data_IF_669518091137
#
_entry.id   IF_669518091137
#
_cell.length_a   1.000
_cell.length_b   1.000
_cell.length_c   1.000
_cell.angle_alpha   90.00
_cell.angle_beta   90.00
_cell.angle_gamma   90.00
#
_symmetry.space_group_name_H-M   'P 1'
#
loop_
_entity.id
_entity.type
_entity.pdbx_description
1 polymer ?
#
# COMPACT_ATOMS: atom_id res chain seq x y z
N UNK A 1 -9.10 6.49 15.23
CA UNK A 1 -8.81 5.24 15.86
C UNK A 1 -8.73 3.68 15.02
N UNK A 2 -9.17 3.91 14.02
CA UNK A 2 -9.99 3.03 12.91
C UNK A 2 -8.93 1.99 12.47
N UNK A 3 -7.53 2.86 11.92
CA UNK A 3 -6.71 2.80 11.67
C UNK A 3 -5.88 1.09 11.93
N UNK A 4 -5.33 1.20 13.40
CA UNK A 4 -4.55 1.08 14.08
C UNK A 4 -5.27 -0.66 14.26
N UNK A 5 -6.46 -1.11 14.50
CA UNK A 5 -7.35 -1.52 15.09
C UNK A 5 -7.33 -2.88 13.40
N UNK A 6 -7.09 -1.97 12.06
CA UNK A 6 -7.07 -2.29 10.91
C UNK A 6 -5.70 -3.05 10.68
N UNK A 7 -4.77 -2.69 11.25
CA UNK A 7 -3.63 -3.66 10.93
C UNK A 7 -3.47 -4.42 12.31
N UNK A 8 -3.80 -4.65 13.56
CA UNK A 8 -3.78 -5.38 14.28
C UNK A 8 -4.13 -6.76 13.77
N UNK A 9 -5.32 -6.74 12.97
CA UNK A 9 -5.82 -7.92 12.39
C UNK A 9 -5.16 -8.67 11.76
N UNK A 10 -4.65 -8.85 10.77
CA UNK A 10 -3.83 -9.61 9.53
C UNK A 10 -2.42 -10.23 11.32
N UNK A 11 -2.13 -9.30 12.01
CA UNK A 11 -1.54 -9.72 12.83
C UNK A 11 -1.44 -11.06 13.42
N UNK A 12 -2.45 -10.49 14.06
CA UNK A 12 -3.05 -11.59 14.86
C UNK A 12 -3.29 -12.77 14.08
N UNK A 13 -4.06 -12.70 13.13
CA UNK A 13 -4.61 -13.84 12.13
C UNK A 13 -3.80 -15.03 11.83
N UNK A 14 -1.84 -14.15 11.34
CA UNK A 14 -0.93 -14.96 10.89
C UNK A 14 -0.27 -15.68 12.31
N UNK A 15 -0.58 -15.19 13.63
CA UNK A 15 0.21 -16.06 14.52
C UNK A 15 -0.99 -17.09 14.71
N UNK A 16 -2.29 -16.91 14.77
CA UNK A 16 -3.09 -17.75 14.30
C UNK A 16 -2.97 -18.85 13.84
N UNK A 17 -2.39 -18.75 12.62
CA UNK A 17 -2.03 -19.44 11.63
C UNK A 17 -0.74 -20.45 11.53
N UNK A 18 0.06 -19.70 12.18
CA UNK A 18 1.13 -20.66 12.17
C UNK A 18 1.05 -21.55 13.48
N UNK A 19 0.04 -20.69 14.71
CA UNK A 19 0.39 -21.64 15.56
C UNK A 19 -0.48 -22.88 15.25
N UNK A 20 -1.51 -23.01 14.34
CA UNK A 20 -2.36 -24.02 14.10
C UNK A 20 -1.51 -25.00 12.85
N UNK A 21 -0.79 -24.47 12.26
CA UNK A 21 0.18 -25.41 11.76
C UNK A 21 1.17 -26.19 12.18
N UNK A 22 1.49 -25.96 13.10
CA UNK A 22 2.57 -26.74 14.45
C UNK A 22 1.92 -27.32 14.80
N UNK A 23 0.83 -27.63 15.72
CA UNK A 23 0.26 -27.91 16.53
C UNK A 23 -0.93 -28.81 15.63
N UNK A 24 -1.85 -28.32 14.91
CA UNK A 24 -3.08 -29.05 14.77
C UNK A 24 -2.76 -29.90 13.21
N UNK A 25 -3.15 -29.01 12.20
CA UNK A 25 -2.90 -29.90 11.02
C UNK A 25 -2.40 -28.77 9.93
N UNK A 26 -1.43 -29.30 9.20
CA UNK A 26 -0.82 -28.26 8.25
C UNK A 26 -1.76 -27.79 6.97
N UNK A 27 -2.73 -28.71 6.65
CA UNK A 27 -3.44 -27.62 5.49
C UNK A 27 -4.75 -26.65 6.27
N UNK A 28 -4.96 -26.76 7.53
CA UNK A 28 -5.27 -25.91 8.26
C UNK A 28 -5.03 -24.43 8.31
N UNK A 29 -3.28 -24.60 8.40
CA UNK A 29 -2.59 -23.81 8.53
C UNK A 29 -2.21 -22.97 7.40
N UNK A 30 -2.06 -23.96 6.49
CA UNK A 30 -1.73 -22.70 5.10
C UNK A 30 -3.10 -22.29 4.87
N UNK A 31 -4.15 -23.00 4.54
CA UNK A 31 -5.39 -22.01 4.47
C UNK A 31 -5.57 -20.82 5.27
N UNK A 32 -5.21 -20.79 6.50
CA UNK A 32 -5.48 -19.67 7.65
C UNK A 32 -3.60 -18.19 7.22
N UNK A 33 -3.13 -19.21 6.88
CA UNK A 33 -1.61 -18.07 5.75
C UNK A 33 -2.39 -17.35 4.95
N UNK A 34 -2.81 -18.49 4.04
CA UNK A 34 -3.74 -17.21 2.84
C UNK A 34 -4.96 -16.33 3.00
N UNK A 35 -5.41 -16.74 4.10
CA UNK A 35 -6.60 -16.13 4.49
C UNK A 35 -5.84 -14.42 5.14
N UNK A 36 -4.89 -14.86 5.76
CA UNK A 36 -4.12 -13.86 6.38
C UNK A 36 -3.47 -12.75 5.75
N UNK A 37 -3.03 -13.38 4.61
CA UNK A 37 -2.19 -12.69 3.60
C UNK A 37 -3.81 -11.82 2.54
N UNK A 38 -4.63 -12.81 2.41
CA UNK A 38 -5.79 -11.57 1.89
C UNK A 38 -6.14 -10.84 2.65
N UNK A 39 -6.46 -10.43 4.04
CA UNK A 39 -6.81 -9.77 4.47
C UNK A 39 -5.75 -8.45 4.44
N UNK A 40 -4.46 -8.69 4.89
CA UNK A 40 -3.06 -8.29 4.83
C UNK A 40 -3.68 -7.26 3.73
N UNK A 41 -4.10 -7.95 2.40
CA UNK A 41 -3.87 -7.23 0.98
C UNK A 41 -5.27 -5.91 1.02
N UNK A 42 -6.12 -6.55 1.53
CA UNK A 42 -7.06 -5.36 1.80
C UNK A 42 -7.00 -4.90 2.33
N UNK A 43 -6.52 -4.86 3.63
CA UNK A 43 -6.61 -4.18 4.84
C UNK A 43 -5.05 -2.81 4.45
N UNK A 44 -4.29 -3.24 3.87
CA UNK A 44 -3.11 -2.71 3.39
C UNK A 44 -3.59 -1.51 2.26
N UNK A 45 -4.33 -1.84 1.76
CA UNK A 45 -5.71 -0.94 0.51
C UNK A 45 -5.84 0.21 1.26
N UNK A 46 -6.65 -0.29 2.36
CA UNK A 46 -7.21 0.49 3.59
C UNK A 46 -5.82 1.63 4.35
N UNK A 47 -4.98 1.06 4.38
CA UNK A 47 -3.53 1.90 5.51
C UNK A 47 -3.06 2.93 4.56
N UNK A 48 -2.14 2.10 3.49
CA UNK A 48 -0.96 1.95 2.77
C UNK A 48 -1.99 4.10 1.80
N UNK A 49 -3.11 3.90 1.74
CA UNK A 49 -3.76 4.84 0.60
C UNK A 49 -3.28 4.50 -0.73
N UNK A 50 -4.45 5.26 -1.43
CA UNK A 50 -4.32 4.81 -3.21
C UNK A 50 -2.39 5.48 -3.78
N UNK A 51 -2.40 3.95 -4.06
CA UNK A 51 -1.18 4.10 -4.73
C UNK A 51 -1.43 5.65 -6.00
N UNK A 52 -0.31 6.29 -5.61
CA UNK A 52 -0.68 7.20 -6.76
C UNK A 52 -0.28 6.11 -8.42
N UNK A 53 -1.64 6.63 -9.12
CA UNK A 53 -1.30 6.01 -10.17
C UNK A 53 -0.43 6.68 -10.98
N UNK A 54 0.45 5.97 -11.45
CA UNK A 54 1.40 6.07 -12.71
C UNK A 54 0.60 6.98 -13.47
N UNK A 55 0.82 8.73 -13.96
CA UNK A 55 0.58 8.81 -15.03
C UNK A 55 0.45 8.50 -16.17
N UNK A 56 -0.46 8.74 -16.77
CA UNK A 56 -0.58 7.92 -18.29
C UNK A 56 0.11 8.38 -19.39
N UNK A 57 0.54 9.51 -18.63
CA UNK A 57 1.56 10.29 -19.90
C UNK A 57 3.31 10.05 -19.24
N UNK A 58 4.07 10.40 -20.70
CA UNK A 58 5.24 10.69 -20.49
C UNK A 58 5.44 11.99 -20.05
N UNK A 59 5.70 11.47 -18.63
CA UNK A 59 6.19 13.21 -17.84
C UNK A 59 7.55 13.65 -18.44
N UNK A 60 7.26 15.08 -18.54
CA UNK A 60 8.94 15.59 -18.75
C UNK A 60 9.88 15.47 -17.83
N UNK A 61 10.60 15.59 -17.47
CA UNK A 61 11.74 15.22 -16.20
C UNK A 61 11.83 16.89 -15.87
N UNK A 62 12.31 17.84 -16.69
CA UNK A 62 12.39 18.76 -16.73
C UNK A 62 11.45 20.22 -16.43
N UNK A 63 10.36 19.72 -16.45
CA UNK A 63 8.63 20.17 -16.12
C UNK A 63 8.57 19.60 -14.04
N UNK A 64 8.84 18.56 -14.28
CA UNK A 64 9.11 18.27 -12.41
C UNK A 64 9.61 18.82 -11.74
N UNK A 65 10.80 19.15 -12.32
CA UNK A 65 12.26 20.14 -11.97
C UNK A 65 11.56 21.28 -11.48
N UNK A 66 11.58 21.92 -12.43
CA UNK A 66 10.78 23.43 -12.37
C UNK A 66 9.40 23.52 -11.67
N UNK A 67 8.86 22.28 -11.40
CA UNK A 67 7.31 22.34 -10.27
C UNK A 67 8.20 22.62 -8.98
N UNK A 68 9.06 21.52 -9.02
CA UNK A 68 9.96 21.65 -7.07
C UNK A 68 10.14 22.55 -6.46
N UNK A 69 11.17 23.54 -7.80
CA UNK A 69 11.64 24.41 -7.91
C UNK A 69 10.88 25.93 -7.52
N UNK A 70 9.61 25.92 -7.93
CA UNK A 70 8.76 26.58 -7.79
C UNK A 70 7.74 26.27 -6.22
N UNK A 71 8.13 24.82 -5.96
CA UNK A 71 7.26 24.57 -4.78
C UNK A 71 8.45 23.40 -3.92
N UNK A 72 9.00 24.40 -3.22
CA UNK A 72 10.34 23.66 -1.96
C UNK A 72 9.69 22.37 -0.84
N UNK A 73 10.13 21.31 -0.90
CA UNK A 73 9.76 20.89 -0.19
C UNK A 73 8.64 19.40 -0.55
N UNK A 74 7.96 19.99 -2.32
CA UNK A 74 6.99 18.86 -2.92
C UNK A 74 7.84 18.07 -3.02
N UNK A 75 7.40 16.59 -2.79
CA UNK A 75 8.19 15.17 -3.15
C UNK A 75 7.99 14.50 -4.75
N UNK A 76 8.72 14.25 -5.35
CA UNK A 76 9.01 13.57 -6.67
C UNK A 76 7.50 13.35 -7.20
N UNK A 77 6.64 12.42 -6.42
CA UNK A 77 5.72 11.72 -6.75
C UNK A 77 4.19 12.90 -6.87
N UNK A 78 4.47 13.70 -6.05
CA UNK A 78 3.37 15.16 -5.74
C UNK A 78 3.83 15.97 -7.25
N UNK A 79 4.89 16.10 -7.36
CA UNK A 79 4.96 16.84 -8.33
C UNK A 79 4.79 16.82 -9.82
N UNK A 80 4.77 14.88 -10.15
CA UNK A 80 4.65 13.61 -11.20
C UNK A 80 3.26 14.26 -11.19
N UNK A 81 2.55 14.29 -10.54
CA UNK A 81 1.16 13.95 -10.19
C UNK A 81 0.48 15.17 -10.86
N UNK A 82 1.33 16.61 -10.07
CA UNK A 82 0.87 17.82 -10.62
C UNK A 82 0.95 18.05 -12.15
N UNK A 83 2.35 18.00 -12.62
CA UNK A 83 2.53 18.34 -14.05
C UNK A 83 1.91 17.33 -14.69
N UNK A 84 1.17 16.01 -14.14
CA UNK A 84 0.31 14.77 -15.09
C UNK A 84 -1.35 15.97 -15.34
N UNK A 85 -1.95 16.56 -14.00
CA UNK A 85 -2.67 17.15 -14.18
C UNK A 85 -2.96 18.28 -15.04
N UNK A 86 -2.11 18.81 -14.99
CA UNK A 86 -2.17 20.16 -15.63
C UNK A 86 -1.88 19.53 -17.27
N UNK A 87 -1.85 18.34 -18.04
CA UNK A 87 -1.94 18.59 -19.38
C UNK A 87 -2.91 17.45 -19.69
N UNK A 88 -3.88 16.77 -18.48
CA UNK A 88 -5.20 16.48 -19.40
C UNK A 88 -6.38 16.84 -19.09
#
# INVERSE_FOLDING_TARGET
>A
MNRWLRALAPLLLTLLAIVTFLTIDRILGMLLIVVALAVAFLSGRAVLGRVPTRPEGDIDAQEVRAYRESHPGTSIGDAATAVGRDRS
#
